data_IF_432672555847
#
_entry.id   IF_432672555847
#
_cell.length_a   1.000
_cell.length_b   1.000
_cell.length_c   1.000
_cell.angle_alpha   90.00
_cell.angle_beta   90.00
_cell.angle_gamma   90.00
#
_symmetry.space_group_name_H-M   'P 1'
#
loop_
_entity.id
_entity.type
_entity.pdbx_description
1 polymer ?
#
# COMPACT_ATOMS: atom_id res chain seq x y z
N UNK A 1 -12.28 -22.78 -68.46
CA UNK A 1 -10.75 -22.12 -67.93
C UNK A 1 -11.15 -20.72 -67.88
N UNK A 2 -10.64 -20.16 -66.16
CA UNK A 2 -10.81 -19.05 -65.54
C UNK A 2 -11.87 -17.85 -65.83
N UNK A 3 -11.93 -17.16 -64.48
CA UNK A 3 -12.44 -15.62 -64.05
C UNK A 3 -13.79 -15.58 -65.28
N UNK A 4 -14.97 -14.56 -64.29
CA UNK A 4 -14.91 -13.98 -63.83
C UNK A 4 -16.07 -13.31 -63.47
N UNK A 5 -16.99 -12.74 -62.41
CA UNK A 5 -16.64 -11.97 -61.23
C UNK A 5 -18.11 -11.59 -60.28
N UNK A 6 -17.82 -11.67 -58.74
CA UNK A 6 -19.16 -11.31 -57.91
C UNK A 6 -20.24 -9.87 -58.87
N UNK A 7 -21.20 -10.13 -58.77
CA UNK A 7 -22.17 -9.14 -58.46
C UNK A 7 -23.58 -9.76 -57.82
N UNK A 8 -23.57 -9.28 -56.50
CA UNK A 8 -25.27 -9.20 -55.85
C UNK A 8 -25.47 -8.00 -54.95
N UNK A 9 -26.78 -7.68 -56.16
CA UNK A 9 -27.49 -5.90 -55.95
C UNK A 9 -28.05 -6.32 -54.18
N UNK A 10 -28.16 -5.28 -53.78
CA UNK A 10 -28.99 -4.74 -52.38
C UNK A 10 -30.28 -5.25 -52.85
N UNK A 11 -31.42 -5.54 -51.94
CA UNK A 11 -33.03 -5.52 -51.91
C UNK A 11 -33.31 -5.80 -50.26
N UNK A 12 -34.77 -5.07 -50.39
CA UNK A 12 -34.83 -4.23 -49.10
C UNK A 12 -35.60 -5.43 -47.75
N UNK A 13 -35.53 -5.11 -46.75
CA UNK A 13 -36.03 -5.23 -45.40
C UNK A 13 -37.34 -5.32 -45.79
N UNK A 14 -37.46 -6.81 -44.59
CA UNK A 14 -38.84 -6.58 -43.93
C UNK A 14 -38.50 -6.99 -42.57
N UNK A 15 -39.10 -5.53 -41.76
CA UNK A 15 -38.84 -6.06 -39.88
C UNK A 15 -39.59 -6.61 -39.51
N UNK A 16 -39.22 -7.50 -39.09
CA UNK A 16 -39.87 -8.47 -37.86
C UNK A 16 -39.68 -7.90 -36.51
N UNK A 17 -40.69 -7.23 -35.98
CA UNK A 17 -40.44 -6.44 -34.60
C UNK A 17 -40.57 -7.41 -33.25
N UNK A 18 -39.71 -7.68 -33.16
CA UNK A 18 -39.24 -8.53 -31.81
C UNK A 18 -39.59 -7.66 -30.85
N UNK A 19 -41.10 -7.62 -29.89
CA UNK A 19 -40.95 -6.98 -28.58
C UNK A 19 -40.79 -7.69 -27.66
N UNK A 20 -39.37 -7.02 -27.67
CA UNK A 20 -38.27 -6.92 -26.47
C UNK A 20 -39.18 -6.47 -24.74
N UNK A 21 -40.24 -7.12 -24.23
CA UNK A 21 -40.17 -7.37 -23.01
C UNK A 21 -39.09 -7.07 -21.65
N UNK A 22 -38.42 -5.88 -21.39
CA UNK A 22 -37.48 -5.31 -20.63
C UNK A 22 -38.15 -5.55 -19.04
N UNK A 23 -37.90 -7.04 -18.34
CA UNK A 23 -37.73 -6.74 -17.35
C UNK A 23 -36.28 -5.96 -16.92
N UNK A 24 -36.78 -4.63 -16.11
CA UNK A 24 -36.58 -4.12 -15.11
C UNK A 24 -35.40 -4.80 -14.07
N UNK A 25 -34.97 -5.85 -14.10
CA UNK A 25 -34.30 -5.99 -12.67
C UNK A 25 -33.92 -4.68 -12.08
N UNK A 26 -34.40 -4.21 -10.97
CA UNK A 26 -34.30 -3.15 -10.20
C UNK A 26 -33.05 -3.42 -9.61
N UNK A 27 -31.54 -3.15 -9.98
CA UNK A 27 -30.35 -3.34 -9.22
C UNK A 27 -30.23 -3.01 -7.61
N UNK A 28 -29.74 -3.76 -6.99
CA UNK A 28 -30.03 -3.89 -5.95
C UNK A 28 -29.30 -2.92 -5.26
N UNK A 29 -30.05 -2.29 -3.96
CA UNK A 29 -29.45 -0.99 -3.70
C UNK A 29 -28.30 -0.63 -3.33
N UNK A 30 -27.06 0.00 -3.51
CA UNK A 30 -25.82 -0.83 -3.43
C UNK A 30 -25.75 -0.20 -1.85
N UNK A 31 -25.35 -1.26 -0.84
CA UNK A 31 -25.01 -1.28 0.36
C UNK A 31 -24.16 -0.92 0.49
N UNK A 32 -24.74 0.69 1.81
CA UNK A 32 -23.48 1.42 1.65
C UNK A 32 -22.33 0.93 2.67
N UNK A 33 -21.58 1.84 2.10
CA UNK A 33 -19.45 0.84 2.46
C UNK A 33 -19.30 1.96 3.61
N UNK A 34 -19.67 1.28 4.83
CA UNK A 34 -18.88 1.83 6.56
C UNK A 34 -17.41 2.26 5.86
N UNK A 35 -17.14 3.39 5.98
CA UNK A 35 -15.91 3.75 5.64
C UNK A 35 -15.15 4.15 6.62
N UNK A 36 -13.66 4.08 6.21
CA UNK A 36 -12.96 4.44 7.30
C UNK A 36 -12.75 6.04 7.64
N UNK A 37 -12.62 6.87 9.17
CA UNK A 37 -12.49 8.01 9.19
C UNK A 37 -11.67 8.67 8.69
N UNK A 38 -12.30 10.18 7.99
CA UNK A 38 -11.56 11.21 6.85
C UNK A 38 -12.02 10.66 5.05
N UNK A 39 -12.37 9.59 5.31
CA UNK A 39 -13.42 9.24 3.72
C UNK A 39 -14.59 9.33 3.50
N UNK A 40 -15.41 9.99 4.23
CA UNK A 40 -16.75 9.79 4.55
C UNK A 40 -17.47 11.14 3.32
N UNK A 41 -16.84 11.61 2.89
CA UNK A 41 -16.75 12.27 1.60
C UNK A 41 -16.88 11.92 0.44
N UNK A 42 -16.57 10.49 0.37
CA UNK A 42 -16.53 9.69 -1.29
C UNK A 42 -17.72 9.50 -1.22
N UNK A 43 -17.92 9.47 -2.47
CA UNK A 43 -18.99 9.02 -3.02
C UNK A 43 -19.89 7.97 -2.67
N UNK A 44 -20.61 6.68 -2.40
CA UNK A 44 -21.07 5.77 -1.62
C UNK A 44 -20.49 5.23 -0.18
N UNK A 45 -20.14 6.08 0.95
CA UNK A 45 -19.88 6.51 2.28
C UNK A 45 -21.21 6.90 2.58
N UNK A 46 -21.65 5.86 3.59
CA UNK A 46 -22.88 6.65 4.65
C UNK A 46 -21.54 6.67 5.90
N UNK A 47 -22.66 7.73 6.96
CA UNK A 47 -21.97 7.80 8.57
C UNK A 47 -22.39 6.90 9.72
N UNK A 48 -21.76 5.69 9.10
CA UNK A 48 -21.88 4.82 10.59
C UNK A 48 -21.29 5.32 11.90
N UNK A 49 -22.79 6.15 13.04
CA UNK A 49 -21.48 6.76 13.26
C UNK A 49 -20.90 6.18 14.85
N UNK A 50 -19.59 7.28 14.69
CA UNK A 50 -18.55 6.31 15.50
C UNK A 50 -17.03 7.22 15.54
N UNK A 51 -17.27 8.32 16.34
CA UNK A 51 -16.43 8.76 17.13
C UNK A 51 -15.42 10.09 16.67
N UNK A 52 -15.30 11.11 17.25
CA UNK A 52 -14.39 12.26 17.27
C UNK A 52 -12.79 11.54 17.11
N UNK A 53 -12.25 11.44 16.46
CA UNK A 53 -10.88 10.69 16.56
C UNK A 53 -10.11 11.61 15.95
N UNK A 54 -10.32 12.99 15.16
CA UNK A 54 -9.02 13.83 14.87
C UNK A 54 -7.94 14.09 16.41
N UNK A 55 -6.82 12.92 16.12
CA UNK A 55 -5.45 13.28 17.14
C UNK A 55 -5.00 12.34 17.60
N UNK A 56 -4.20 11.29 16.67
CA UNK A 56 -3.74 10.27 17.03
C UNK A 56 -2.59 10.26 17.94
N UNK A 57 -2.50 10.57 19.31
CA UNK A 57 -1.86 10.51 20.03
C UNK A 57 -1.84 9.36 20.94
N UNK A 58 -2.70 8.26 20.42
CA UNK A 58 -2.89 6.72 20.89
C UNK A 58 -2.15 5.96 21.04
N UNK A 59 -1.00 5.53 21.28
CA UNK A 59 0.23 4.58 21.71
C UNK A 59 1.17 4.73 22.91
N UNK A 60 1.06 3.75 23.56
CA UNK A 60 1.86 3.08 24.28
C UNK A 60 3.28 3.13 24.52
N UNK A 61 3.29 2.49 22.96
CA UNK A 61 5.10 2.45 22.67
C UNK A 61 5.73 3.80 22.57
N UNK A 62 6.96 3.92 22.23
CA UNK A 62 7.71 4.91 21.98
C UNK A 62 8.15 5.12 20.39
N UNK A 63 7.97 6.39 19.77
CA UNK A 63 8.38 6.89 18.28
C UNK A 63 9.96 7.31 18.49
N UNK A 64 10.69 6.47 18.32
CA UNK A 64 12.55 7.20 17.84
C UNK A 64 12.47 7.98 16.68
N UNK A 65 13.42 8.84 16.15
CA UNK A 65 13.95 8.56 15.00
C UNK A 65 15.67 8.52 14.78
N UNK A 66 15.91 7.80 13.82
CA UNK A 66 17.23 7.31 13.58
C UNK A 66 17.56 7.23 12.07
N UNK A 67 18.81 7.38 11.78
CA UNK A 67 19.44 7.11 10.45
C UNK A 67 20.30 5.73 10.43
N UNK A 68 19.04 4.96 9.02
CA UNK A 68 18.99 3.56 9.05
C UNK A 68 19.50 3.31 7.86
N UNK A 69 20.42 2.62 6.76
CA UNK A 69 20.51 2.61 5.70
C UNK A 69 20.23 4.11 4.42
N UNK A 70 21.10 4.75 5.18
CA UNK A 70 20.64 5.74 4.21
C UNK A 70 19.51 6.91 4.22
N UNK A 71 18.20 6.20 5.12
CA UNK A 71 16.89 7.13 4.77
C UNK A 71 16.90 7.22 6.62
N UNK A 72 16.27 8.98 6.95
CA UNK A 72 15.42 9.27 8.00
C UNK A 72 14.28 8.17 8.18
N UNK A 73 14.68 7.33 9.55
CA UNK A 73 13.39 6.48 9.18
C UNK A 73 12.91 6.76 11.05
N UNK A 74 11.55 6.98 11.30
CA UNK A 74 10.91 6.97 12.26
C UNK A 74 10.33 5.91 12.53
N UNK A 75 10.99 5.08 13.79
CA UNK A 75 10.61 3.63 14.07
C UNK A 75 9.60 3.74 15.45
N UNK A 76 8.76 3.36 15.52
CA UNK A 76 7.47 2.41 16.47
C UNK A 76 7.86 1.76 16.84
N UNK A 77 8.00 1.57 18.29
CA UNK A 77 8.26 0.20 19.22
C UNK A 77 7.03 0.22 20.05
N UNK A 78 6.50 -0.96 20.28
CA UNK A 78 5.33 -0.97 21.05
C UNK A 78 5.59 -1.55 22.21
N UNK A 79 4.92 -1.25 23.57
CA UNK A 79 5.07 -2.01 24.83
C UNK A 79 4.20 -3.10 24.96
N UNK A 80 3.48 -3.44 23.68
CA UNK A 80 2.48 -4.60 24.11
C UNK A 80 3.42 -6.05 23.47
N UNK A 81 2.83 -6.86 24.02
CA UNK A 81 3.72 -8.29 23.62
C UNK A 81 3.45 -8.46 22.16
N UNK A 82 4.18 -9.28 21.18
CA UNK A 82 4.01 -9.65 19.92
C UNK A 82 2.69 -10.62 20.18
N UNK A 83 2.01 -10.73 18.91
CA UNK A 83 0.91 -11.31 18.93
C UNK A 83 1.04 -12.71 18.46
N UNK A 84 2.49 -12.83 18.05
CA UNK A 84 2.89 -14.48 17.56
C UNK A 84 3.48 -15.14 18.32
N UNK A 85 3.87 -16.11 18.72
CA UNK A 85 4.99 -16.83 19.59
C UNK A 85 6.25 -16.72 19.02
N UNK A 86 6.45 -16.85 17.39
CA UNK A 86 8.03 -16.10 16.77
C UNK A 86 8.38 -15.29 17.12
N UNK A 87 8.07 -13.97 17.30
CA UNK A 87 8.42 -12.54 17.48
C UNK A 87 7.44 -11.75 16.99
N UNK A 88 8.25 -10.52 17.09
CA UNK A 88 7.16 -9.50 16.10
C UNK A 88 7.15 -9.15 15.17
N UNK A 89 5.75 -8.80 14.21
CA UNK A 89 6.21 -8.69 12.72
C UNK A 89 7.00 -6.90 12.76
N UNK A 90 7.52 -6.84 11.95
CA UNK A 90 8.11 -5.36 11.10
C UNK A 90 6.96 -5.02 10.16
N UNK A 91 6.49 -4.03 10.13
CA UNK A 91 5.62 -3.26 8.87
C UNK A 91 6.22 -1.76 8.66
N UNK A 92 6.92 -1.92 7.32
CA UNK A 92 7.76 -0.75 6.62
C UNK A 92 6.37 -0.08 5.65
N UNK A 93 6.08 1.05 5.98
CA UNK A 93 5.54 1.89 5.57
C UNK A 93 5.94 3.58 4.52
N UNK A 94 5.48 3.09 3.39
CA UNK A 94 6.12 4.48 2.53
C UNK A 94 5.35 5.36 1.82
N UNK A 95 5.62 6.58 2.23
CA UNK A 95 5.00 7.75 1.98
C UNK A 95 5.06 7.89 0.07
N UNK A 96 3.63 8.72 0.20
CA UNK A 96 3.27 8.91 -1.21
C UNK A 96 4.24 10.18 -1.55
N UNK A 97 4.40 10.57 -3.24
CA UNK A 97 5.16 12.02 -3.52
C UNK A 97 4.16 13.11 -2.75
N UNK A 98 5.31 14.13 -2.55
CA UNK A 98 4.82 15.53 -1.69
C UNK A 98 5.29 15.38 0.18
N UNK A 99 4.65 14.09 0.45
CA UNK A 99 4.59 13.26 1.76
C UNK A 99 6.01 13.31 2.26
N UNK A 100 6.11 13.33 3.53
CA UNK A 100 6.77 12.69 4.30
C UNK A 100 6.48 11.31 5.31
N UNK A 101 7.44 10.35 5.86
CA UNK A 101 7.25 9.63 6.83
C UNK A 101 6.59 10.36 8.10
N UNK A 102 6.53 11.57 8.40
CA UNK A 102 6.13 12.22 9.85
C UNK A 102 4.41 12.33 9.39
N UNK A 103 4.05 12.46 7.98
CA UNK A 103 2.62 12.22 7.68
C UNK A 103 1.95 11.01 7.85
N UNK A 104 2.31 10.14 7.86
CA UNK A 104 2.30 8.41 7.53
C UNK A 104 2.41 8.00 9.28
N UNK A 105 3.66 9.33 10.24
CA UNK A 105 3.12 8.96 11.65
C UNK A 105 1.85 9.93 12.29
N UNK A 106 1.68 10.81 11.78
CA UNK A 106 0.21 11.86 12.01
C UNK A 106 -0.64 11.57 11.71
N UNK A 107 -1.25 10.76 10.39
CA UNK A 107 -2.27 10.00 9.78
C UNK A 107 -2.75 9.31 9.11
N UNK A 108 -1.47 8.15 9.43
CA UNK A 108 -1.61 6.45 9.24
C UNK A 108 -2.28 5.52 10.29
N UNK A 109 -2.77 6.04 11.35
CA UNK A 109 -2.61 5.47 12.56
C UNK A 109 -1.43 4.42 13.22
N UNK A 110 -0.82 4.44 12.60
CA UNK A 110 0.62 3.46 12.93
C UNK A 110 1.07 3.07 14.24
N UNK A 111 0.82 4.26 15.65
CA UNK A 111 0.96 3.74 16.10
C UNK A 111 0.03 2.57 17.20
N UNK A 112 -1.50 3.08 16.86
CA UNK A 112 -2.28 1.61 17.54
C UNK A 112 -2.25 0.57 16.88
N UNK A 113 -2.29 0.93 15.47
CA UNK A 113 -2.28 -0.55 15.01
C UNK A 113 -1.27 -1.36 15.85
N UNK A 114 0.59 -0.98 15.61
CA UNK A 114 1.74 -1.39 16.24
C UNK A 114 1.39 -1.71 17.39
N UNK A 115 0.07 -1.41 18.53
CA UNK A 115 0.53 -1.80 19.76
C UNK A 115 -0.43 -3.07 19.86
N UNK A 116 -2.01 -2.88 18.44
CA UNK A 116 -2.92 -3.77 18.25
C UNK A 116 -2.18 -5.33 18.13
N UNK A 117 -1.33 -5.25 17.14
CA UNK A 117 -0.61 -6.69 16.66
C UNK A 117 0.58 -6.75 17.58
N UNK A 118 1.54 -5.92 18.77
CA UNK A 118 2.55 -5.93 19.26
C UNK A 118 3.48 -5.90 18.12
N UNK A 119 3.26 -4.85 16.79
CA UNK A 119 4.03 -4.99 15.68
C UNK A 119 4.88 -3.86 15.79
N UNK A 120 6.72 -4.07 15.16
CA UNK A 120 7.43 -2.60 15.09
C UNK A 120 7.13 -2.49 14.01
N UNK A 121 6.90 -1.00 14.26
CA UNK A 121 6.62 -0.15 12.59
C UNK A 121 7.91 0.71 11.80
N UNK A 122 8.23 0.74 10.98
CA UNK A 122 9.16 1.66 10.60
C UNK A 122 8.59 2.65 9.55
N UNK A 123 8.76 3.86 9.50
CA UNK A 123 8.41 5.13 8.28
C UNK A 123 9.62 5.46 8.12
N UNK A 124 10.40 5.31 6.70
CA UNK A 124 11.42 5.93 6.12
C UNK A 124 11.02 6.67 5.07
N UNK A 125 11.47 8.42 5.72
CA UNK A 125 11.65 9.30 4.38
C UNK A 125 12.67 8.57 3.36
N UNK A 126 11.84 8.98 2.08
CA UNK A 126 12.72 8.46 0.77
C UNK A 126 14.34 8.83 0.55
N UNK A 127 15.16 8.69 0.66
CA UNK A 127 16.94 8.71 0.47
C UNK A 127 16.68 10.08 -0.31
N UNK A 128 17.40 10.43 0.40
CA UNK A 128 18.19 12.03 -0.42
C UNK A 128 16.90 13.07 -0.57
N UNK A 129 15.70 12.65 0.08
CA UNK A 129 14.87 13.60 -0.62
C UNK A 129 13.82 13.44 -1.02
N UNK A 130 14.19 11.88 -1.96
CA UNK A 130 13.35 11.39 -3.55
C UNK A 130 13.43 11.84 -4.71
N UNK A 131 13.47 11.10 -5.51
CA UNK A 131 13.84 11.40 -6.99
C UNK A 131 13.27 12.81 -7.40
N UNK A 132 11.95 12.79 -7.53
CA UNK A 132 10.86 13.68 -8.01
C UNK A 132 10.13 14.15 -6.68
N UNK A 133 9.93 15.44 -6.27
CA UNK A 133 8.74 15.93 -5.48
C UNK A 133 8.37 14.96 -4.28
N UNK A 134 10.06 14.39 -3.73
CA UNK A 134 9.77 13.23 -2.57
C UNK A 134 9.47 11.61 -2.68
N UNK A 135 9.23 11.71 -4.23
CA UNK A 135 8.94 10.43 -5.17
C UNK A 135 10.14 9.25 -4.43
N UNK A 136 9.56 8.15 -3.96
CA UNK A 136 10.43 6.86 -4.13
C UNK A 136 11.05 6.65 -5.77
N UNK A 137 11.82 5.85 -5.96
CA UNK A 137 12.04 5.65 -7.52
C UNK A 137 12.06 4.27 -7.95
N UNK A 138 10.69 4.38 -7.76
CA UNK A 138 10.14 2.97 -8.41
C UNK A 138 9.71 2.98 -9.86
N UNK A 139 9.76 3.54 -11.24
CA UNK A 139 9.70 3.78 -12.34
C UNK A 139 10.44 2.87 -12.86
N UNK A 140 10.09 2.65 -14.53
CA UNK A 140 11.23 1.73 -15.40
C UNK A 140 11.64 0.16 -14.80
N UNK A 141 12.42 -0.32 -15.80
CA UNK A 141 12.65 -1.98 -15.30
C UNK A 141 13.67 -1.98 -14.83
N UNK A 142 14.59 -0.76 -14.57
CA UNK A 142 16.28 -1.28 -13.84
C UNK A 142 16.01 -1.11 -12.25
N UNK A 143 15.64 -2.15 -11.65
CA UNK A 143 15.42 -2.42 -10.43
C UNK A 143 16.59 -3.74 -9.91
N UNK A 144 17.06 -3.64 -8.55
CA UNK A 144 18.45 -4.36 -8.46
C UNK A 144 18.57 -4.20 -6.74
N UNK A 145 18.52 -5.70 -6.58
CA UNK A 145 18.96 -5.84 -4.79
C UNK A 145 20.88 -5.62 -4.73
N UNK A 146 21.94 -4.81 -5.46
CA UNK A 146 23.02 -5.03 -5.43
C UNK A 146 23.39 -3.16 -5.46
N UNK A 147 23.91 -2.63 -4.80
CA UNK A 147 23.97 -1.03 -4.54
C UNK A 147 25.27 -0.70 -5.90
N UNK A 148 24.80 0.50 -6.34
CA UNK A 148 23.72 1.26 -6.34
C UNK A 148 22.77 0.72 -6.75
N UNK A 149 21.10 0.39 -6.28
CA UNK A 149 19.81 -0.21 -7.07
C UNK A 149 19.22 0.90 -6.41
N UNK A 150 18.97 1.74 -6.70
CA UNK A 150 17.82 3.22 -6.45
C UNK A 150 17.65 3.45 -5.22
N UNK A 151 16.52 3.18 -5.01
CA UNK A 151 16.31 3.09 -3.54
C UNK A 151 15.80 1.56 -3.04
N UNK A 152 16.40 0.71 -3.59
CA UNK A 152 15.56 -0.84 -3.61
C UNK A 152 16.63 -1.15 -2.73
N UNK A 153 18.05 -0.76 -2.24
CA UNK A 153 19.27 -1.34 -1.48
C UNK A 153 18.47 -0.59 -0.52
N UNK A 154 18.11 0.63 -0.18
CA UNK A 154 18.08 1.38 1.16
C UNK A 154 17.01 0.43 2.18
N UNK A 155 16.23 0.22 1.12
CA UNK A 155 14.86 -0.47 1.67
C UNK A 155 15.18 -2.20 2.61
N UNK A 156 15.94 -2.73 1.59
CA UNK A 156 16.65 -4.22 1.67
C UNK A 156 17.67 -3.75 2.91
N UNK A 157 18.35 -2.76 2.55
CA UNK A 157 19.16 -2.65 4.00
C UNK A 157 18.54 -2.54 5.11
N UNK A 158 17.61 -2.05 4.92
CA UNK A 158 16.71 -1.52 6.30
C UNK A 158 15.69 -2.10 7.00
N UNK A 159 15.58 -3.21 6.06
CA UNK A 159 14.80 -4.57 6.59
C UNK A 159 15.87 -5.54 7.48
N UNK A 160 16.66 -5.25 6.33
CA UNK A 160 17.78 -6.76 7.44
C UNK A 160 18.85 -5.76 8.26
N UNK A 161 18.65 -4.66 8.27
CA UNK A 161 19.37 -4.01 9.72
C UNK A 161 18.25 -4.43 10.80
N UNK A 162 17.33 -3.84 10.62
CA UNK A 162 16.00 -3.82 11.86
C UNK A 162 15.88 -5.22 12.25
N UNK A 163 15.67 -6.28 10.99
CA UNK A 163 15.27 -7.67 11.74
C UNK A 163 16.94 -7.81 12.45
N UNK A 164 17.84 -8.00 12.55
CA UNK A 164 18.77 -8.21 13.10
C UNK A 164 19.41 -7.66 14.43
N UNK A 165 18.41 -6.78 14.79
CA UNK A 165 18.40 -6.13 15.90
C UNK A 165 17.31 -6.54 16.79
N UNK A 166 18.57 -7.65 17.43
CA UNK A 166 17.76 -8.98 18.99
C UNK A 166 16.93 -8.09 19.84
N UNK A 167 16.90 -6.88 19.88
CA UNK A 167 16.31 -6.04 20.92
C UNK A 167 14.82 -5.78 20.12
N UNK A 168 14.42 -5.75 19.32
CA UNK A 168 13.08 -5.61 18.42
C UNK A 168 12.60 -7.21 18.61
N UNK A 169 13.03 -8.08 18.63
CA UNK A 169 12.38 -9.01 18.67
C UNK A 169 12.12 -9.39 17.28
N UNK A 170 12.07 -8.69 16.56
CA UNK A 170 11.55 -9.00 14.74
C UNK A 170 11.85 -10.85 14.68
N UNK A 171 10.74 -11.25 14.42
CA UNK A 171 10.85 -12.86 13.20
C UNK A 171 10.84 -12.35 12.16
N UNK A 172 11.62 -13.23 11.13
CA UNK A 172 12.05 -12.36 9.89
C UNK A 172 11.07 -13.11 8.90
N UNK A 173 10.06 -14.18 9.26
CA UNK A 173 9.04 -14.60 8.58
C UNK A 173 7.74 -13.61 8.13
N UNK A 174 8.32 -12.59 9.35
CA UNK A 174 7.12 -11.36 9.24
C UNK A 174 7.57 -9.84 9.31
N UNK A 175 8.55 -9.43 8.38
CA UNK A 175 8.87 -8.54 7.21
C UNK A 175 7.51 -8.04 6.60
N UNK A 176 6.95 -7.18 6.34
CA UNK A 176 5.65 -6.18 6.03
C UNK A 176 6.66 -5.36 5.15
N UNK A 177 6.13 -5.14 3.80
CA UNK A 177 6.08 -3.75 3.34
C UNK A 177 4.74 -3.42 2.79
N UNK A 178 4.48 -1.79 2.92
CA UNK A 178 3.17 -1.57 2.43
C UNK A 178 3.78 0.39 2.34
N UNK A 179 3.01 0.79 1.37
CA UNK A 179 2.80 2.17 0.72
C UNK A 179 1.43 2.77 0.01
N UNK A 180 1.72 4.08 -0.07
CA UNK A 180 0.56 4.76 -0.45
C UNK A 180 1.60 5.84 -1.84
N UNK A 181 0.44 5.49 -3.19
CA UNK A 181 1.03 6.45 -4.17
C UNK A 181 2.32 5.95 -5.02
N UNK A 182 3.65 6.69 -5.26
CA UNK A 182 4.89 6.68 -5.74
C UNK A 182 5.47 5.10 -4.36
N UNK A 183 5.17 5.70 -3.19
CA UNK A 183 5.41 4.49 -2.15
C UNK A 183 4.51 2.93 -2.51
N UNK A 184 3.26 3.07 -2.90
CA UNK A 184 2.55 1.58 -3.16
C UNK A 184 3.39 1.42 -4.71
N UNK A 185 4.05 2.04 -5.71
CA UNK A 185 5.00 1.75 -6.61
C UNK A 185 5.98 0.91 -6.26
N UNK A 186 6.65 1.39 -5.77
CA UNK A 186 8.23 0.68 -4.69
C UNK A 186 7.78 -0.37 -3.83
N UNK A 187 6.42 -0.40 -3.10
CA UNK A 187 6.44 -1.57 -2.81
C UNK A 187 6.11 -2.76 -3.48
N UNK A 188 5.37 -2.53 -5.08
CA UNK A 188 4.98 -3.74 -5.94
C UNK A 188 6.54 -4.09 -5.97
N UNK A 189 7.38 -3.01 -6.17
CA UNK A 189 8.90 -3.12 -6.54
C UNK A 189 9.68 -3.94 -5.74
N UNK A 190 9.31 -4.03 -4.39
CA UNK A 190 9.93 -4.65 -3.67
C UNK A 190 9.61 -6.14 -3.20
N UNK A 191 8.19 -6.20 -3.14
CA UNK A 191 7.62 -8.23 -3.53
C UNK A 191 7.95 -8.34 -4.83
N UNK A 192 7.96 -7.66 -5.88
CA UNK A 192 8.92 -8.79 -7.24
C UNK A 192 10.21 -8.92 -7.09
N UNK A 193 10.76 -8.58 -6.44
CA UNK A 193 12.49 -8.29 -6.30
C UNK A 193 12.97 -8.97 -5.33
N UNK A 194 12.20 -9.28 -3.90
CA UNK A 194 12.76 -9.68 -3.02
C UNK A 194 11.47 -10.44 -2.02
N UNK A 195 10.59 -10.92 -2.71
CA UNK A 195 10.02 -12.43 -2.05
C UNK A 195 10.21 -13.05 -1.08
N UNK A 196 10.94 -13.22 -0.84
CA UNK A 196 12.27 -14.10 -0.01
C UNK A 196 12.41 -13.15 1.41
N UNK A 197 12.27 -11.83 1.23
CA UNK A 197 12.75 -10.88 2.34
C UNK A 197 11.05 -10.45 2.85
N UNK A 198 10.21 -9.88 2.09
CA UNK A 198 8.82 -9.17 1.88
C UNK A 198 7.93 -10.92 2.20
N UNK A 199 7.08 -10.86 3.47
CA UNK A 199 6.31 -11.81 3.58
C UNK A 199 4.36 -11.09 2.80
N UNK A 200 4.92 -10.36 2.78
CA UNK A 200 3.35 -9.37 2.16
C UNK A 200 3.48 -7.79 1.89
#
# INVERSE_FOLDING_TARGET
MFSRVRKRAIGALLAAGLAVAGLAVAAPAAQAITCPPGFETLPGCTNGGGGSGGGSTGGTGTWTTETIAGMSVRLYTPTTAAALPSGRALMISLHGCVQKASDLQSAGNWAQTADEYGMIVALPDAPNGGVILGCWDYYDANHSRSAPSRHDDNLLSLASTLTARTSLDIDADQVYVSGLSSGGGQTMVMGCLAPDVFAG
#
